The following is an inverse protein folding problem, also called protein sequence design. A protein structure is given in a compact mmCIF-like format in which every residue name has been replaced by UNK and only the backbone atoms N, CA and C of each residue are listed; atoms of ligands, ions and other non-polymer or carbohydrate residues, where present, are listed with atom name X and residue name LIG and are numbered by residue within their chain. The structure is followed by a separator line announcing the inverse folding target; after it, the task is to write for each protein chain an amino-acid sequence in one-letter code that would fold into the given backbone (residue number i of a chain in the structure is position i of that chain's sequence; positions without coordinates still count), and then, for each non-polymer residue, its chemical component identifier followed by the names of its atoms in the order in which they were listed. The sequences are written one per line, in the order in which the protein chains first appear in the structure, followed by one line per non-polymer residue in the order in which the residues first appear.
data_IF_455662396479
#
_entry.id   IF_455662396479
#
_cell.length_a   1.000
_cell.length_b   1.000
_cell.length_c   1.000
_cell.angle_alpha   90.00
_cell.angle_beta   90.00
_cell.angle_gamma   90.00
#
_symmetry.space_group_name_H-M   'P 1'
#
loop_
_entity.id
_entity.type
_entity.pdbx_description
1 polymer ?
#
# COMPACT_ATOMS: atom_id res chain seq x y z
N UNK A 1 -2.24 -7.18 -20.65
CA UNK A 1 -1.11 -7.03 -20.50
C UNK A 1 -0.15 -6.27 -18.85
N UNK A 2 0.47 -7.78 -18.73
CA UNK A 2 1.13 -7.20 -17.61
C UNK A 2 1.95 -6.23 -17.39
N UNK A 3 2.10 -4.91 -16.54
CA UNK A 3 2.63 -4.12 -16.73
C UNK A 3 4.68 -4.26 -16.57
N UNK A 4 5.51 -3.94 -17.25
CA UNK A 4 6.91 -4.64 -17.00
C UNK A 4 7.13 -4.19 -15.54
N UNK A 5 6.53 -2.94 -15.12
CA UNK A 5 7.42 -2.62 -13.84
C UNK A 5 7.01 -3.17 -12.53
N UNK A 6 6.26 -4.37 -12.69
CA UNK A 6 5.84 -5.37 -11.50
C UNK A 6 5.70 -6.63 -11.91
N UNK A 7 6.73 -7.14 -13.10
CA UNK A 7 6.87 -8.46 -13.09
C UNK A 7 8.74 -8.65 -13.31
N UNK A 8 8.79 -9.46 -12.77
CA UNK A 8 10.64 -9.82 -12.24
C UNK A 8 10.61 -10.79 -13.54
N UNK A 9 11.90 -10.73 -14.18
CA UNK A 9 11.90 -11.20 -15.47
C UNK A 9 12.58 -12.35 -15.19
N UNK A 10 13.56 -12.73 -14.33
CA UNK A 10 14.17 -14.03 -13.41
C UNK A 10 14.59 -14.05 -12.51
N UNK A 11 14.99 -14.97 -11.36
CA UNK A 11 15.25 -14.98 -10.19
C UNK A 11 15.01 -14.89 -9.08
N UNK A 12 15.20 -14.47 -8.28
CA UNK A 12 14.64 -14.37 -6.45
C UNK A 12 14.77 -13.03 -6.04
N UNK A 13 13.61 -12.26 -5.90
CA UNK A 13 13.43 -11.29 -4.80
C UNK A 13 13.29 -11.43 -3.92
N UNK A 14 14.09 -10.73 -2.76
CA UNK A 14 13.29 -11.19 -1.67
C UNK A 14 13.19 -9.77 -0.88
N UNK A 15 11.96 -10.01 -0.78
CA UNK A 15 11.20 -9.19 -0.28
C UNK A 15 10.97 -8.75 1.45
N UNK A 16 10.67 -7.94 2.34
CA UNK A 16 10.85 -7.58 3.88
C UNK A 16 8.88 -7.88 3.37
N UNK A 17 8.67 -7.93 5.22
CA UNK A 17 7.31 -7.84 5.21
C UNK A 17 6.02 -6.66 5.05
N UNK A 18 6.90 -5.73 5.17
CA UNK A 18 6.08 -4.02 4.63
C UNK A 18 5.56 -4.21 3.09
N UNK A 19 7.19 -4.71 2.21
CA UNK A 19 6.92 -5.03 0.97
C UNK A 19 5.51 -5.95 1.01
N UNK A 20 5.52 -7.20 1.16
CA UNK A 20 4.33 -8.04 0.89
C UNK A 20 3.73 -7.81 1.05
N UNK A 21 3.00 -6.55 2.37
CA UNK A 21 1.71 -6.05 2.84
C UNK A 21 1.09 -5.27 1.46
N UNK A 22 2.31 -4.08 0.80
CA UNK A 22 2.05 -3.59 -0.51
C UNK A 22 1.81 -4.31 -1.51
N UNK A 23 2.17 -5.57 -1.81
CA UNK A 23 2.09 -6.32 -2.87
C UNK A 23 0.95 -7.02 -2.73
N UNK A 24 0.65 -7.68 -1.50
CA UNK A 24 -0.63 -7.95 -1.56
C UNK A 24 -1.81 -7.17 -0.96
N UNK A 25 -1.58 -5.94 -1.17
CA UNK A 25 -2.99 -5.06 -1.33
C UNK A 25 -3.27 -4.93 -2.70
N UNK A 26 -2.31 -5.06 -3.33
CA UNK A 26 -2.04 -4.17 -5.20
C UNK A 26 -2.80 -5.99 -5.25
N UNK A 27 -2.45 -7.08 -5.55
CA UNK A 27 -2.89 -8.15 -5.96
C UNK A 27 -4.16 -8.56 -5.34
N UNK A 28 -4.93 -8.19 -4.08
CA UNK A 28 -5.98 -8.05 -3.75
C UNK A 28 -7.11 -6.99 -4.23
N UNK A 29 -6.27 -6.24 -5.06
CA UNK A 29 -6.82 -4.69 -5.63
C UNK A 29 -7.72 -3.75 -4.42
N UNK A 30 -7.02 -3.60 -3.25
CA UNK A 30 -7.19 -3.16 -2.06
C UNK A 30 -7.03 -1.31 -2.51
N UNK A 31 -8.21 -0.57 -2.39
CA UNK A 31 -8.52 0.33 -2.81
C UNK A 31 -7.63 1.77 -2.44
N UNK A 32 -7.98 1.63 -1.01
CA UNK A 32 -7.44 2.02 0.29
C UNK A 32 -5.90 1.72 1.10
N UNK A 33 -4.86 1.93 1.19
CA UNK A 33 -4.49 2.04 2.52
C UNK A 33 -4.23 3.17 3.62
N UNK A 34 -4.95 2.68 4.84
CA UNK A 34 -5.17 4.43 5.28
C UNK A 34 -4.13 3.73 6.81
N UNK A 35 -3.61 5.07 8.02
CA UNK A 35 -3.00 4.57 9.28
C UNK A 35 -2.38 5.51 9.21
N UNK A 36 -1.27 5.65 10.87
CA UNK A 36 -0.40 6.49 11.23
C UNK A 36 0.87 5.63 11.35
N UNK A 37 1.78 6.22 11.20
CA UNK A 37 3.13 5.42 10.47
C UNK A 37 3.84 5.38 12.03
N UNK A 38 4.37 4.15 12.43
CA UNK A 38 4.89 3.48 13.02
C UNK A 38 5.38 2.09 13.36
N UNK A 39 7.08 1.93 14.39
CA UNK A 39 7.34 0.54 13.70
C UNK A 39 6.57 -0.52 14.52
N UNK A 40 6.43 -1.25 13.86
CA UNK A 40 7.00 -2.18 12.67
C UNK A 40 6.59 -1.53 10.93
N UNK A 41 5.65 -1.30 10.96
CA UNK A 41 5.14 -0.57 9.77
C UNK A 41 5.06 0.47 9.21
N UNK A 42 6.32 1.50 9.96
CA UNK A 42 5.90 2.44 9.57
C UNK A 42 6.23 2.81 8.23
N UNK A 43 7.53 1.39 7.19
CA UNK A 43 7.84 1.36 5.72
C UNK A 43 6.75 1.31 5.02
N UNK A 44 5.60 0.88 5.20
CA UNK A 44 4.49 0.56 4.30
C UNK A 44 4.40 2.14 3.82
N UNK A 45 4.36 3.05 4.63
CA UNK A 45 3.99 4.32 4.32
C UNK A 45 4.52 4.60 3.66
N UNK A 46 6.14 4.67 3.61
CA UNK A 46 7.39 5.28 2.99
C UNK A 46 7.36 5.01 1.61
N UNK A 47 6.63 3.40 1.55
CA UNK A 47 6.66 2.69 0.09
C UNK A 47 5.62 3.66 -0.86
N UNK A 48 4.12 3.41 0.12
CA UNK A 48 3.23 4.25 -0.56
C UNK A 48 3.42 5.65 -0.85
N UNK A 49 4.11 6.41 0.24
CA UNK A 49 4.67 7.56 -0.57
C UNK A 49 5.61 8.11 -1.74
N UNK A 50 6.49 6.81 -1.48
CA UNK A 50 7.46 6.98 -2.69
C UNK A 50 7.06 6.83 -3.88
N UNK A 51 5.92 5.85 -4.08
CA UNK A 51 5.57 5.31 -5.31
C UNK A 51 3.98 5.36 -5.31
N UNK A 52 3.33 7.05 -4.72
CA UNK A 52 2.12 7.32 -4.99
C UNK A 52 1.32 7.85 -6.52
N UNK A 53 2.38 8.16 -7.05
CA UNK A 53 1.96 8.39 -8.67
C UNK A 53 1.53 7.16 -9.54
N UNK A 54 2.27 6.29 -8.95
CA UNK A 54 2.51 4.57 -9.92
C UNK A 54 1.19 3.78 -9.01
N UNK A 55 0.86 3.97 -7.45
CA UNK A 55 -0.31 3.14 -7.27
C UNK A 55 -1.44 3.91 -7.37
N UNK A 56 -1.15 5.16 -7.36
CA UNK A 56 -2.30 5.50 -8.14
C UNK A 56 -3.28 5.26 -9.51
N UNK A 57 -2.13 4.99 -10.59
CA UNK A 57 -2.61 4.81 -11.97
C UNK A 57 -3.28 3.30 -11.58
N UNK A 58 -2.74 2.77 -10.53
CA UNK A 58 -3.41 1.20 -9.97
C UNK A 58 -4.43 0.91 -9.62
N UNK A 59 -5.19 2.03 -8.82
CA UNK A 59 -6.11 1.94 -7.85
C UNK A 59 -5.65 1.81 -6.87
N UNK A 60 -4.40 2.04 -5.97
CA UNK A 60 -4.36 2.01 -4.79
C UNK A 60 -4.39 3.35 -4.37
N UNK A 61 -4.59 3.77 -3.15
CA UNK A 61 -4.55 5.05 -2.24
C UNK A 61 -3.57 4.67 -1.15
N UNK A 62 -2.53 5.01 -1.05
CA UNK A 62 -2.12 5.36 0.38
C UNK A 62 -2.05 6.55 1.32
N UNK A 63 -2.63 6.62 2.59
CA UNK A 63 -3.49 8.11 3.17
C UNK A 63 -2.61 7.60 4.67
N UNK A 64 -1.91 8.54 5.06
CA UNK A 64 -0.91 9.16 6.51
C UNK A 64 -1.86 9.99 7.34
N UNK A 65 -2.36 9.43 7.82
CA UNK A 65 -3.32 9.96 9.31
C UNK A 65 -2.60 10.81 10.46
N UNK A 66 -3.13 11.63 11.40
CA UNK A 66 -2.33 12.11 12.54
C UNK A 66 -2.48 10.79 13.72
N UNK A 67 -3.09 10.00 13.66
CA UNK A 67 -3.09 9.38 14.80
C UNK A 67 -3.70 7.50 14.29
N UNK A 68 -3.63 7.15 14.73
CA UNK A 68 -4.40 5.31 14.56
C UNK A 68 -6.26 5.51 14.60
N UNK A 69 -6.64 6.16 15.35
CA UNK A 69 -8.05 6.44 15.13
C UNK A 69 -8.40 7.32 14.11
N UNK A 70 -7.88 8.47 13.18
CA UNK A 70 -8.33 8.59 12.14
C UNK A 70 -8.35 7.78 10.97
N UNK A 71 -6.97 6.89 11.08
CA UNK A 71 -7.08 6.02 9.81
C UNK A 71 -8.11 4.72 10.28
N UNK A 72 -8.62 4.41 11.47
CA UNK A 72 -9.63 3.39 11.13
C UNK A 72 -10.70 4.14 10.68
N UNK A 73 -11.09 5.74 11.09
CA UNK A 73 -12.49 6.31 10.68
C UNK A 73 -12.56 5.94 9.39
N UNK A 74 -11.24 6.37 8.89
CA UNK A 74 -11.08 6.32 7.22
C UNK A 74 -11.18 5.23 6.47
N UNK A 75 -10.71 3.91 6.92
CA UNK A 75 -10.93 2.61 6.49
C UNK A 75 -12.40 2.56 6.42
N UNK A 76 -12.77 2.70 7.48
CA UNK A 76 -14.67 2.48 7.67
C UNK A 76 -15.08 2.79 6.84
N UNK A 77 -15.05 4.41 7.10
CA UNK A 77 -15.86 4.87 5.41
C UNK A 77 -15.79 4.61 4.44
N UNK A 78 -14.78 4.15 3.73
CA UNK A 78 -14.43 3.44 2.72
C UNK A 78 -14.90 2.46 2.54
N UNK A 79 -15.48 1.43 3.15
CA UNK A 79 -15.83 0.34 2.85
C UNK A 79 -17.54 0.35 2.40
N UNK A 80 -17.91 1.53 2.97
CA UNK A 80 -19.74 1.91 2.76
C UNK A 80 -19.92 2.17 1.52
N UNK A 81 -18.72 2.29 0.50
CA UNK A 81 -18.34 2.86 -0.91
C UNK A 81 -18.76 1.83 -2.39
#
# INVERSE_FOLDING_TARGET
MSDKRFVQQSGIDAFNGNELIVKGALESQVGLMAGYPGSPVAEIFTILEENADILREVGLWGEMTNDESQGAAALNGAMDV
#
